data_IF_779679168756
#
_entry.id   IF_779679168756
#
_cell.length_a   1.000
_cell.length_b   1.000
_cell.length_c   1.000
_cell.angle_alpha   90.00
_cell.angle_beta   90.00
_cell.angle_gamma   90.00
#
_symmetry.space_group_name_H-M   'P 1'
#
loop_
_entity.id
_entity.type
_entity.pdbx_description
1 polymer ?
#
# COMPACT_ATOMS: atom_id res chain seq x y z
N UNK A 1 -9.95 14.16 -26.56
CA UNK A 1 -9.83 15.73 -27.08
C UNK A 1 -10.53 16.98 -26.79
N UNK A 2 -10.16 17.43 -26.41
CA UNK A 2 -10.65 18.91 -25.85
C UNK A 2 -10.27 19.78 -27.29
N UNK A 3 -11.28 20.58 -27.60
CA UNK A 3 -11.14 21.68 -28.41
C UNK A 3 -10.87 23.04 -27.63
N UNK A 4 -10.58 23.59 -27.75
CA UNK A 4 -10.36 24.76 -26.99
C UNK A 4 -10.81 25.16 -28.77
N UNK A 5 -11.59 26.77 -28.12
CA UNK A 5 -11.83 27.65 -29.14
C UNK A 5 -10.80 28.52 -28.51
N UNK A 6 -9.10 28.27 -28.61
CA UNK A 6 -8.35 29.35 -28.21
C UNK A 6 -7.10 28.82 -28.65
N UNK A 7 -6.06 29.03 -28.45
CA UNK A 7 -4.67 28.95 -29.28
C UNK A 7 -3.88 27.54 -28.65
N UNK A 8 -4.72 26.76 -28.97
CA UNK A 8 -4.05 25.18 -28.48
C UNK A 8 -5.13 23.63 -28.12
N UNK A 9 -5.25 22.80 -29.08
CA UNK A 9 -5.87 21.63 -28.83
C UNK A 9 -4.45 20.38 -28.43
N UNK A 10 -5.07 19.81 -27.60
CA UNK A 10 -4.28 18.76 -27.47
C UNK A 10 -4.76 17.23 -27.59
N UNK A 11 -4.37 16.45 -27.28
CA UNK A 11 -4.54 14.88 -27.35
C UNK A 11 -5.11 14.49 -25.46
N UNK A 12 -5.71 14.90 -25.15
CA UNK A 12 -6.08 14.50 -23.24
C UNK A 12 -6.73 12.80 -23.55
N UNK A 13 -6.70 11.76 -24.45
CA UNK A 13 -7.25 10.58 -23.90
C UNK A 13 -6.77 10.11 -25.83
N UNK A 14 -6.96 9.12 -26.04
CA UNK A 14 -6.99 8.12 -27.25
C UNK A 14 -8.39 7.12 -27.27
N UNK A 15 -8.98 7.52 -28.52
CA UNK A 15 -9.89 6.39 -28.61
C UNK A 15 -9.42 4.59 -28.72
N UNK A 16 -9.97 3.79 -27.83
CA UNK A 16 -9.89 2.33 -28.09
C UNK A 16 -10.85 1.59 -28.42
N UNK A 17 -10.65 0.94 -29.67
CA UNK A 17 -11.47 0.01 -30.23
C UNK A 17 -11.28 -0.96 -30.29
N UNK A 18 -12.27 -1.82 -30.50
CA UNK A 18 -12.04 -3.44 -30.70
C UNK A 18 -11.28 -3.81 -32.03
N UNK A 19 -10.35 -3.50 -32.70
CA UNK A 19 -9.58 -3.63 -33.19
C UNK A 19 -8.41 -3.24 -32.87
N UNK A 20 -8.15 -2.62 -31.47
CA UNK A 20 -6.90 -1.87 -30.51
C UNK A 20 -6.77 -2.72 -29.52
N UNK A 21 -7.70 -3.76 -29.54
CA UNK A 21 -7.59 -5.24 -28.52
C UNK A 21 -7.14 -6.71 -28.81
N UNK A 22 -6.21 -7.17 -28.06
CA UNK A 22 -5.95 -8.54 -28.83
C UNK A 22 -6.71 -9.57 -27.83
N UNK A 23 -7.14 -10.46 -28.23
CA UNK A 23 -7.85 -11.66 -27.85
C UNK A 23 -7.19 -12.39 -26.77
N UNK A 24 -6.68 -12.33 -25.72
CA UNK A 24 -6.30 -13.35 -24.90
C UNK A 24 -7.05 -14.72 -24.00
N UNK A 25 -6.45 -15.96 -23.72
CA UNK A 25 -7.30 -16.94 -23.13
C UNK A 25 -7.39 -16.52 -21.81
N UNK A 26 -6.79 -16.00 -20.90
CA UNK A 26 -5.95 -16.13 -19.46
C UNK A 26 -6.14 -14.36 -19.16
N UNK A 27 -6.28 -14.16 -18.54
CA UNK A 27 -6.30 -12.66 -17.29
C UNK A 27 -5.03 -12.33 -17.02
N UNK A 28 -4.29 -11.49 -17.86
CA UNK A 28 -2.82 -11.16 -17.46
C UNK A 28 -2.39 -10.64 -15.82
N UNK A 29 -1.24 -11.36 -15.41
CA UNK A 29 -0.75 -10.80 -13.65
C UNK A 29 -1.93 -11.28 -12.76
N UNK A 30 -2.16 -12.53 -12.97
CA UNK A 30 -3.32 -12.88 -11.92
C UNK A 30 -2.53 -14.38 -11.49
N UNK A 31 -1.30 -14.70 -11.87
CA UNK A 31 -0.52 -15.93 -11.19
C UNK A 31 -0.62 -15.96 -9.76
N UNK A 32 -0.69 -16.89 -9.44
CA UNK A 32 -0.30 -16.97 -7.65
C UNK A 32 0.23 -18.55 -7.16
N UNK A 33 1.71 -18.95 -6.34
CA UNK A 33 2.24 -19.95 -5.57
C UNK A 33 1.45 -20.08 -4.55
N UNK A 34 1.86 -21.08 -4.31
CA UNK A 34 1.68 -21.69 -2.61
C UNK A 34 2.97 -22.52 -2.12
N UNK A 35 3.56 -22.77 -1.19
CA UNK A 35 4.53 -23.17 -0.87
C UNK A 35 4.16 -24.22 0.98
N UNK A 36 4.35 -25.57 0.99
CA UNK A 36 3.73 -25.56 2.04
C UNK A 36 4.73 -26.62 2.83
N UNK A 37 5.34 -26.08 4.03
CA UNK A 37 6.19 -27.51 4.15
C UNK A 37 6.10 -27.94 6.09
N UNK A 38 5.94 -29.59 6.40
CA UNK A 38 5.08 -29.66 7.49
C UNK A 38 6.20 -31.36 7.36
N UNK A 39 6.64 -31.23 9.15
CA UNK A 39 7.38 -32.01 9.75
C UNK A 39 7.47 -32.56 11.20
N UNK A 40 7.59 -33.40 11.62
CA UNK A 40 7.32 -33.92 12.41
C UNK A 40 8.85 -34.74 13.07
N UNK A 41 9.09 -34.89 14.58
CA UNK A 41 9.75 -35.66 14.88
C UNK A 41 9.59 -36.25 15.89
N UNK A 42 9.36 -37.65 16.74
CA UNK A 42 8.48 -38.43 17.55
C UNK A 42 10.15 -38.92 18.52
N UNK A 43 10.19 -38.70 19.96
CA UNK A 43 11.06 -39.19 20.83
C UNK A 43 10.15 -40.28 21.41
N UNK A 44 10.63 -41.48 21.27
CA UNK A 44 10.18 -42.41 22.44
C UNK A 44 11.18 -42.60 23.61
N UNK A 45 10.62 -41.53 24.52
CA UNK A 45 11.87 -41.31 25.72
C UNK A 45 11.63 -42.60 26.67
N UNK A 46 10.97 -43.66 27.37
CA UNK A 46 11.15 -44.07 27.91
C UNK A 46 9.36 -45.48 26.98
N UNK A 47 9.40 -46.78 27.78
CA UNK A 47 8.11 -47.12 27.31
C UNK A 47 6.78 -46.47 27.17
N UNK A 48 6.71 -45.51 27.99
CA UNK A 48 5.17 -44.87 28.69
C UNK A 48 5.32 -43.50 28.27
N UNK A 49 6.73 -42.69 28.07
CA UNK A 49 6.23 -41.31 27.38
C UNK A 49 7.29 -41.25 26.25
N UNK A 50 6.19 -40.40 25.56
CA UNK A 50 6.54 -40.36 23.98
C UNK A 50 6.48 -38.41 24.06
N UNK A 51 7.66 -38.37 23.33
CA UNK A 51 7.70 -36.17 22.91
C UNK A 51 7.47 -36.36 21.20
N UNK A 52 6.22 -35.52 21.37
CA UNK A 52 6.64 -34.71 19.96
C UNK A 52 6.76 -33.54 19.35
N UNK A 53 7.94 -33.35 18.68
CA UNK A 53 7.94 -32.03 18.38
C UNK A 53 7.70 -31.78 16.97
N UNK A 54 7.34 -30.53 16.44
CA UNK A 54 7.07 -30.77 15.35
C UNK A 54 6.38 -29.32 14.51
N UNK A 55 6.57 -28.99 13.53
CA UNK A 55 5.85 -27.49 12.86
C UNK A 55 5.21 -27.75 11.39
N UNK A 56 4.77 -26.70 11.11
CA UNK A 56 4.18 -26.33 10.16
C UNK A 56 5.56 -24.73 9.24
N UNK A 57 5.52 -24.63 7.60
CA UNK A 57 5.70 -23.51 7.41
C UNK A 57 4.84 -23.52 5.88
N UNK A 58 4.46 -22.42 5.81
CA UNK A 58 3.45 -21.96 4.90
C UNK A 58 3.94 -21.05 4.11
N UNK A 59 4.06 -20.41 3.27
CA UNK A 59 4.49 -19.22 2.25
C UNK A 59 3.67 -19.16 0.91
N UNK A 60 2.81 -17.84 0.76
CA UNK A 60 2.19 -17.83 -0.37
C UNK A 60 2.35 -16.50 -1.01
N UNK A 61 1.97 -16.40 -2.41
CA UNK A 61 2.05 -14.91 -2.80
C UNK A 61 1.45 -15.23 -4.14
N UNK A 62 -0.07 -13.87 -4.21
CA UNK A 62 -0.80 -14.24 -5.48
C UNK A 62 -1.26 -12.75 -5.55
N UNK A 63 -1.21 -12.40 -7.26
CA UNK A 63 -1.56 -11.32 -8.06
C UNK A 63 -3.47 -10.94 -7.46
N UNK A 64 -3.67 -10.25 -7.21
CA UNK A 64 -5.16 -9.83 -7.19
C UNK A 64 -5.95 -8.92 -8.51
N UNK A 65 -6.52 -10.34 -8.86
CA UNK A 65 -7.24 -9.72 -10.60
C UNK A 65 -8.23 -8.50 -9.92
N UNK A 66 -8.19 -7.25 -10.80
CA UNK A 66 -8.82 -6.26 -10.52
C UNK A 66 -9.14 -6.49 -12.47
N UNK A 67 -10.58 -5.78 -12.23
CA UNK A 67 -11.36 -5.73 -13.40
C UNK A 67 -10.96 -4.57 -13.87
N UNK A 68 -10.72 -3.25 -13.32
CA UNK A 68 -10.43 -1.89 -14.12
C UNK A 68 -9.02 -1.96 -14.34
N UNK A 69 -8.68 -2.60 -14.00
CA UNK A 69 -6.97 -2.52 -14.41
C UNK A 69 -6.72 -3.66 -15.22
N UNK A 70 -7.78 -4.30 -16.10
CA UNK A 70 -7.40 -5.77 -16.69
C UNK A 70 -7.30 -4.85 -18.05
N UNK A 71 -7.26 -4.25 -18.56
CA UNK A 71 -7.42 -3.53 -20.29
C UNK A 71 -5.83 -2.78 -20.09
N UNK A 72 -5.91 -1.49 -18.98
CA UNK A 72 -4.61 -0.77 -18.85
C UNK A 72 -3.25 -1.11 -18.24
N UNK A 73 -4.07 -1.24 -16.94
CA UNK A 73 -3.05 -1.77 -15.83
C UNK A 73 -2.85 -2.88 -15.27
N UNK A 74 -3.05 -3.91 -16.07
CA UNK A 74 -3.16 -5.18 -14.95
C UNK A 74 -1.66 -5.54 -14.79
N UNK A 75 -0.62 -5.01 -15.17
CA UNK A 75 0.85 -5.07 -14.43
C UNK A 75 0.88 -4.36 -13.22
N UNK A 76 -0.33 -3.30 -12.28
CA UNK A 76 -0.57 -2.90 -11.20
C UNK A 76 -1.30 -3.72 -10.66
N UNK A 77 -1.80 -4.91 -10.87
CA UNK A 77 -2.68 -5.47 -9.83
C UNK A 77 -1.94 -5.81 -8.85
N UNK A 78 -2.36 -5.12 -7.92
CA UNK A 78 -2.02 -5.63 -6.21
C UNK A 78 -1.42 -6.89 -5.90
N UNK A 79 -0.38 -6.94 -5.40
CA UNK A 79 -0.28 -8.29 -4.67
C UNK A 79 -0.18 -8.74 -2.83
N UNK A 80 -0.16 -9.99 -2.84
CA UNK A 80 -0.87 -10.27 -1.86
C UNK A 80 0.19 -11.77 -1.28
N UNK A 81 1.17 -11.32 -0.30
CA UNK A 81 2.10 -12.34 0.34
C UNK A 81 1.14 -12.71 1.48
N UNK A 82 1.83 -13.72 1.96
CA UNK A 82 1.06 -14.38 3.36
C UNK A 82 2.24 -15.47 3.72
N UNK A 83 2.76 -15.69 5.17
CA UNK A 83 3.66 -16.81 6.00
C UNK A 83 3.07 -16.83 7.00
N UNK A 84 2.63 -17.90 6.80
CA UNK A 84 2.25 -19.09 8.33
C UNK A 84 4.19 -19.89 8.62
N UNK A 85 4.30 -19.64 10.19
CA UNK A 85 4.99 -20.74 10.70
C UNK A 85 4.56 -20.85 12.04
N UNK A 86 4.35 -22.26 12.01
CA UNK A 86 3.86 -23.04 13.32
C UNK A 86 4.95 -24.08 13.82
N UNK A 87 5.19 -23.97 15.49
CA UNK A 87 6.18 -25.28 16.22
C UNK A 87 5.16 -25.57 16.70
N UNK A 88 5.28 -26.96 17.38
CA UNK A 88 4.36 -27.45 18.57
C UNK A 88 5.53 -28.23 19.10
N UNK A 89 5.31 -28.68 20.86
CA UNK A 89 5.81 -29.67 21.05
C UNK A 89 4.65 -30.41 21.99
N UNK A 90 4.90 -31.86 21.90
CA UNK A 90 3.78 -32.20 22.95
C UNK A 90 4.48 -33.83 23.52
N UNK A 91 3.99 -33.29 24.74
CA UNK A 91 4.50 -34.70 26.00
C UNK A 91 2.65 -35.49 25.95
N UNK A 92 3.37 -36.82 25.77
CA UNK A 92 2.43 -38.07 26.10
C UNK A 92 2.74 -38.76 26.71
N UNK A 93 2.31 -39.25 28.72
CA UNK A 93 2.46 -39.84 29.04
C UNK A 93 1.18 -40.93 29.24
N UNK A 94 1.53 -42.46 29.11
CA UNK A 94 0.72 -43.52 29.33
C UNK A 94 1.19 -44.16 30.53
N UNK A 95 0.19 -44.98 30.82
CA UNK A 95 -0.09 -45.99 32.34
C UNK A 95 -0.69 -46.86 31.93
N UNK A 96 0.18 -48.16 31.27
CA UNK A 96 0.05 -49.41 30.90
C UNK A 96 -0.89 -49.87 32.59
N UNK A 97 -2.11 -50.84 32.11
CA UNK A 97 -2.69 -51.74 33.61
C UNK A 97 -1.70 -52.85 33.14
N UNK A 98 -1.45 -53.60 34.04
CA UNK A 98 -1.76 -54.98 34.14
C UNK A 98 -2.51 -55.49 33.95
N UNK A 99 -2.83 -56.85 32.83
CA UNK A 99 -3.64 -57.64 32.99
C UNK A 99 -4.31 -58.30 34.01
N UNK A 100 -3.86 -58.38 35.32
CA UNK A 100 -4.56 -59.36 36.45
C UNK A 100 -5.16 -57.97 37.47
N UNK A 101 -4.91 -56.63 36.52
CA UNK A 101 -5.59 -55.27 37.64
C UNK A 101 -7.09 -55.43 37.49
N UNK A 102 -7.70 -55.41 39.12
CA UNK A 102 -9.37 -55.30 39.16
C UNK A 102 -9.75 -53.69 38.82
N UNK A 103 -8.66 -52.90 38.47
CA UNK A 103 -8.65 -51.49 38.78
C UNK A 103 -9.93 -51.40 37.52
N UNK A 104 -10.86 -50.18 37.43
CA UNK A 104 -12.09 -49.93 36.92
C UNK A 104 -11.54 -49.36 35.74
N UNK A 105 -10.57 -48.07 36.12
CA UNK A 105 -9.71 -47.37 35.34
C UNK A 105 -8.37 -48.34 34.54
N UNK A 106 -8.71 -48.57 32.99
CA UNK A 106 -7.64 -49.42 32.45
C UNK A 106 -6.78 -48.21 31.24
N UNK A 107 -5.64 -48.67 31.00
CA UNK A 107 -4.73 -47.53 30.02
C UNK A 107 -4.70 -45.92 29.60
N UNK A 108 -4.78 -45.73 31.49
CA UNK A 108 -4.87 -44.06 31.12
C UNK A 108 -3.78 -43.53 30.36
N UNK A 109 -4.17 -42.55 29.90
CA UNK A 109 -2.76 -41.29 29.41
C UNK A 109 -3.31 -39.93 29.34
N UNK A 110 -2.44 -38.83 29.79
CA UNK A 110 -2.61 -37.73 29.35
C UNK A 110 -1.75 -37.42 28.25
N UNK A 111 -1.81 -36.33 27.81
CA UNK A 111 -1.24 -35.29 26.83
C UNK A 111 -1.44 -33.82 27.00
N UNK A 112 -0.26 -33.27 26.97
CA UNK A 112 -0.12 -31.92 26.90
C UNK A 112 0.86 -31.40 25.76
N UNK A 113 0.18 -30.45 24.76
CA UNK A 113 0.98 -29.99 23.98
C UNK A 113 0.97 -28.06 23.86
N UNK A 114 1.89 -27.84 23.37
CA UNK A 114 1.91 -26.03 23.73
C UNK A 114 2.65 -26.15 21.96
N UNK A 115 2.28 -25.29 21.47
CA UNK A 115 1.85 -24.24 20.04
C UNK A 115 2.02 -22.80 20.00
N UNK A 116 2.97 -22.55 19.12
CA UNK A 116 3.11 -21.35 18.95
C UNK A 116 2.95 -21.21 17.69
N UNK A 117 1.86 -19.92 17.24
CA UNK A 117 1.79 -19.86 15.11
C UNK A 117 1.90 -18.38 15.18
N UNK A 118 2.76 -18.05 14.31
CA UNK A 118 2.69 -16.77 13.71
C UNK A 118 2.47 -16.70 11.92
N UNK A 119 1.02 -15.36 12.30
CA UNK A 119 0.87 -15.25 10.95
C UNK A 119 1.78 -13.67 10.50
N UNK A 120 2.01 -13.28 9.42
CA UNK A 120 2.55 -12.30 8.58
C UNK A 120 1.52 -12.38 7.10
N UNK A 121 1.24 -11.30 6.91
CA UNK A 121 1.14 -10.94 5.77
C UNK A 121 1.18 -9.25 5.22
N UNK A 122 0.66 -8.81 3.99
CA UNK A 122 1.37 -7.62 3.12
C UNK A 122 0.61 -8.07 2.21
N UNK A 123 -0.33 -6.68 1.61
CA UNK A 123 -0.97 -6.60 0.77
C UNK A 123 -1.05 -4.95 -0.06
N UNK A 124 -0.81 -5.06 -0.78
CA UNK A 124 -0.58 -3.81 -1.74
C UNK A 124 -0.12 -3.43 -2.82
N UNK A 125 0.38 -2.39 -3.52
CA UNK A 125 1.05 -2.12 -4.96
C UNK A 125 2.51 -2.74 -4.99
N UNK A 126 3.07 -3.93 -5.82
CA UNK A 126 4.41 -4.13 -5.67
C UNK A 126 5.35 -3.10 -5.69
N UNK A 127 5.08 -1.96 -6.21
CA UNK A 127 6.04 -0.73 -6.70
C UNK A 127 6.29 0.03 -5.25
N UNK A 128 5.09 0.05 -4.70
CA UNK A 128 5.47 1.50 -3.63
C UNK A 128 4.99 0.66 -2.08
N UNK A 129 4.52 -0.48 -1.56
CA UNK A 129 4.31 -1.19 -0.74
C UNK A 129 3.60 0.12 0.33
N UNK A 130 4.67 0.01 1.73
CA UNK A 130 4.12 0.58 2.68
C UNK A 130 5.07 1.84 2.38
N UNK A 131 5.33 2.23 1.75
CA UNK A 131 6.17 4.09 1.11
C UNK A 131 5.09 4.68 0.52
N UNK A 132 3.87 5.25 1.67
CA UNK A 132 3.13 6.09 1.37
C UNK A 132 2.95 7.24 0.30
N UNK A 133 3.92 8.03 0.83
CA UNK A 133 4.13 9.14 0.41
C UNK A 133 5.06 9.26 -1.51
N UNK A 134 4.85 8.10 -1.56
CA UNK A 134 5.26 7.47 -3.08
C UNK A 134 4.06 6.88 -4.02
N UNK A 135 2.73 7.04 -3.05
CA UNK A 135 1.44 7.21 -3.41
C UNK A 135 1.02 8.11 -4.75
N UNK A 136 0.86 8.13 -5.93
CA UNK A 136 0.25 9.59 -6.15
C UNK A 136 1.44 10.50 -6.44
N UNK A 137 2.75 10.44 -6.23
CA UNK A 137 3.66 11.70 -6.45
C UNK A 137 4.17 11.44 -7.79
N UNK A 138 3.69 12.52 -8.32
CA UNK A 138 4.50 12.82 -9.62
C UNK A 138 5.37 13.56 -9.82
N UNK A 139 6.41 14.08 -9.14
CA UNK A 139 7.08 15.27 -9.21
C UNK A 139 7.03 16.19 -8.14
N UNK A 140 8.33 17.01 -8.20
CA UNK A 140 8.25 18.00 -7.79
C UNK A 140 7.49 19.81 -8.47
N UNK A 141 6.69 20.46 -8.30
CA UNK A 141 6.13 21.51 -8.70
C UNK A 141 6.94 22.48 -7.78
N UNK A 142 7.27 23.62 -8.39
CA UNK A 142 7.87 25.07 -8.70
C UNK A 142 7.16 25.97 -8.64
N UNK A 143 6.22 26.81 -7.94
CA UNK A 143 5.36 27.64 -7.75
C UNK A 143 6.03 29.29 -7.51
N UNK A 144 5.81 30.40 -7.67
CA UNK A 144 5.87 31.79 -7.13
C UNK A 144 4.01 31.79 -6.68
N UNK A 145 3.81 32.39 -5.54
CA UNK A 145 3.05 32.98 -4.97
C UNK A 145 2.60 34.59 -4.73
N UNK A 146 1.89 35.33 -5.22
CA UNK A 146 1.74 36.78 -5.15
C UNK A 146 1.50 37.25 -4.03
N UNK A 147 1.50 37.91 -3.17
CA UNK A 147 0.82 38.59 -2.41
C UNK A 147 -0.08 39.81 -3.02
N UNK A 148 -1.38 40.02 -2.44
CA UNK A 148 -1.85 40.51 -3.09
C UNK A 148 -2.94 41.67 -1.61
N UNK A 149 -2.20 43.08 -1.55
CA UNK A 149 -2.09 43.83 -0.45
C UNK A 149 -3.52 44.48 -0.96
N UNK A 150 -4.33 44.79 -0.18
CA UNK A 150 -5.30 46.12 0.61
C UNK A 150 -5.55 46.16 2.18
N UNK A 151 -6.51 46.95 1.96
CA UNK A 151 -7.25 47.32 3.75
C UNK A 151 -8.23 46.09 3.76
N UNK A 152 -7.93 45.42 4.40
CA UNK A 152 -8.66 44.08 5.36
C UNK A 152 -9.48 44.40 6.28
N UNK A 153 -10.72 43.87 6.57
CA UNK A 153 -11.51 44.34 7.36
C UNK A 153 -12.09 43.38 8.37
N UNK A 154 -10.21 43.33 8.74
CA UNK A 154 -9.71 42.33 9.71
C UNK A 154 -9.33 43.76 11.10
N UNK A 155 -9.41 43.00 12.74
CA UNK A 155 -8.81 43.84 13.81
C UNK A 155 -7.85 43.56 14.16
N UNK A 156 -6.47 44.00 13.55
CA UNK A 156 -4.94 43.71 14.41
C UNK A 156 -4.85 44.26 15.59
N UNK A 157 -4.25 43.18 16.14
CA UNK A 157 -4.12 43.70 17.70
C UNK A 157 -2.45 43.37 18.05
N UNK A 158 -2.10 44.31 18.67
CA UNK A 158 -0.68 44.86 19.07
C UNK A 158 -0.79 45.49 20.25
N UNK A 159 -0.18 44.08 21.00
CA UNK A 159 0.18 44.54 22.91
C UNK A 159 1.77 45.36 23.18
N UNK A 160 2.12 46.41 23.46
CA UNK A 160 3.23 46.74 23.69
C UNK A 160 3.56 46.97 25.33
N UNK A 161 4.46 48.20 25.34
CA UNK A 161 4.95 48.22 26.70
C UNK A 161 3.78 49.06 27.35
N UNK A 162 3.05 49.95 26.70
CA UNK A 162 1.87 50.72 26.52
C UNK A 162 0.37 50.33 27.22
N UNK A 163 0.00 49.26 26.43
CA UNK A 163 -0.96 47.97 26.16
C UNK A 163 -1.50 47.37 25.23
N UNK A 164 -2.94 47.02 25.06
CA UNK A 164 -3.12 46.42 23.83
C UNK A 164 -3.48 47.37 23.09
N UNK A 165 -3.30 47.84 21.82
CA UNK A 165 -3.71 48.39 20.41
C UNK A 165 -4.68 47.67 20.02
N UNK A 166 -5.61 48.39 19.02
CA UNK A 166 -6.59 48.01 18.32
C UNK A 166 -6.87 48.65 16.77
N UNK A 167 -6.35 47.64 15.77
CA UNK A 167 -6.21 48.61 14.75
C UNK A 167 -7.32 47.77 13.21
N UNK A 168 -8.27 48.82 12.93
CA UNK A 168 -9.00 48.33 12.00
C UNK A 168 -8.44 49.11 11.16
N UNK A 169 -9.26 48.18 9.23
CA UNK A 169 -8.86 48.19 8.14
C UNK A 169 -7.55 48.84 7.96
N UNK A 170 -6.55 47.84 8.35
CA UNK A 170 -5.18 48.04 8.07
C UNK A 170 -4.59 47.41 6.83
N UNK A 171 -3.92 48.23 6.08
CA UNK A 171 -3.17 47.67 5.10
C UNK A 171 -2.30 46.59 5.67
N UNK A 172 -3.06 45.08 4.99
CA UNK A 172 -2.36 43.67 4.78
C UNK A 172 -2.42 42.69 3.97
N UNK A 173 -1.66 41.99 3.64
CA UNK A 173 -2.24 40.98 3.17
C UNK A 173 -3.10 40.24 2.90
N UNK A 174 -4.27 40.41 1.47
CA UNK A 174 -5.68 40.17 1.47
C UNK A 174 -6.03 38.60 0.79
N UNK A 175 -4.97 38.46 -0.01
CA UNK A 175 -5.17 37.26 -0.69
C UNK A 175 -3.52 36.72 -0.84
N UNK A 176 -3.72 35.65 -1.46
CA UNK A 176 -2.64 35.03 -2.30
C UNK A 176 -2.81 34.70 -3.66
N UNK A 177 -2.50 35.03 -4.46
CA UNK A 177 -2.64 35.06 -6.06
C UNK A 177 -1.63 33.60 -6.28
N UNK A 178 -2.35 32.70 -6.83
CA UNK A 178 -1.03 31.08 -7.69
C UNK A 178 -0.91 31.88 -8.49
N UNK A 179 0.86 32.27 -9.02
CA UNK A 179 0.90 32.59 -9.85
C UNK A 179 1.61 31.28 -10.50
N UNK A 180 2.31 31.53 -11.93
CA UNK A 180 3.18 30.83 -12.67
C UNK A 180 3.86 29.53 -12.05
N UNK A 181 3.38 27.64 -12.57
CA UNK A 181 3.98 27.12 -12.74
C UNK A 181 5.42 27.78 -13.42
N UNK A 182 6.42 27.75 -12.27
CA UNK A 182 8.17 27.80 -12.82
C UNK A 182 8.58 26.93 -13.25
N UNK A 183 8.31 25.57 -12.69
CA UNK A 183 9.07 24.31 -13.21
C UNK A 183 8.28 23.01 -12.56
N UNK A 184 8.36 21.97 -13.65
CA UNK A 184 7.88 20.54 -12.77
C UNK A 184 9.18 20.13 -13.10
N UNK A 185 9.73 19.17 -12.07
CA UNK A 185 11.03 18.25 -11.98
C UNK A 185 9.73 16.63 -11.78
N UNK A 186 9.84 15.79 -12.61
CA UNK A 186 9.35 14.82 -12.88
C UNK A 186 10.33 13.49 -11.98
N UNK A 187 9.65 12.57 -11.59
CA UNK A 187 10.01 11.61 -10.38
C UNK A 187 9.86 10.50 -11.15
N UNK A 188 10.93 9.50 -10.70
CA UNK A 188 10.80 8.11 -10.89
C UNK A 188 9.82 7.32 -10.46
N UNK A 189 9.21 7.95 -9.19
CA UNK A 189 7.94 6.98 -8.56
C UNK A 189 6.98 6.54 -9.25
N UNK A 190 6.02 7.33 -10.37
CA UNK A 190 5.52 6.93 -10.65
C UNK A 190 5.62 7.68 -12.29
N UNK A 191 6.41 6.83 -13.36
CA UNK A 191 7.31 7.70 -14.20
C UNK A 191 6.01 8.04 -15.31
N UNK A 192 5.02 6.91 -16.12
CA UNK A 192 4.12 6.96 -16.56
C UNK A 192 2.98 8.14 -16.59
N UNK A 193 2.76 8.57 -15.45
CA UNK A 193 2.09 9.98 -14.96
C UNK A 193 2.90 11.20 -14.77
N UNK A 194 4.28 11.31 -14.30
CA UNK A 194 5.03 11.60 -14.59
C UNK A 194 5.44 12.39 -15.73
N UNK A 195 6.01 11.39 -16.46
CA UNK A 195 6.00 11.73 -18.11
C UNK A 195 4.87 12.56 -18.76
N UNK A 196 3.89 11.87 -18.45
CA UNK A 196 2.52 12.86 -18.99
C UNK A 196 2.64 14.24 -18.60
N UNK A 197 2.77 14.13 -17.40
CA UNK A 197 2.61 15.13 -16.92
C UNK A 197 3.66 16.60 -17.07
N UNK A 198 5.07 15.93 -17.37
CA UNK A 198 6.14 16.67 -18.20
C UNK A 198 5.96 17.10 -19.58
N UNK A 199 4.94 16.54 -20.20
CA UNK A 199 4.88 16.66 -21.60
C UNK A 199 3.14 17.24 -21.63
N UNK A 200 2.42 17.55 -20.41
CA UNK A 200 1.09 18.52 -20.30
C UNK A 200 2.08 20.21 -20.40
N UNK A 201 2.81 20.16 -19.48
CA UNK A 201 3.09 21.42 -19.22
C UNK A 201 4.52 22.20 -20.18
N UNK A 202 5.10 21.17 -21.05
CA UNK A 202 5.80 21.51 -21.74
C UNK A 202 5.31 21.62 -23.27
N UNK A 203 4.10 21.10 -23.68
CA UNK A 203 2.98 21.77 -24.34
C UNK A 203 2.18 23.01 -23.83
N UNK A 204 2.45 23.60 -22.36
CA UNK A 204 1.44 24.71 -22.04
C UNK A 204 2.12 25.43 -21.53
N UNK A 205 3.60 25.61 -21.69
CA UNK A 205 4.60 26.39 -20.99
C UNK A 205 4.90 27.47 -21.91
N UNK A 206 4.05 28.52 -22.30
CA UNK A 206 3.77 29.73 -22.35
C UNK A 206 4.77 30.18 -21.53
N UNK A 207 6.03 31.44 -21.61
CA UNK A 207 7.01 32.18 -21.18
C UNK A 207 5.62 32.71 -20.28
N UNK A 208 4.44 33.01 -20.26
CA UNK A 208 4.08 34.30 -19.56
C UNK A 208 2.82 33.25 -18.85
N UNK A 209 2.62 31.87 -18.35
CA UNK A 209 2.25 30.96 -17.66
C UNK A 209 0.82 31.60 -17.53
N UNK A 210 0.01 31.55 -18.39
CA UNK A 210 -1.74 31.52 -18.13
C UNK A 210 -1.59 29.95 -17.61
N UNK A 211 -2.00 29.26 -16.81
CA UNK A 211 -2.94 28.02 -16.80
C UNK A 211 -4.41 28.80 -16.04
#
# INVERSE_FOLDING_TARGET
RVSGSGAGTYLNGEYTRMGSMESIKNSQNTSGWDANIAGNINVRTTETINLTFGGTFNMSKYNSYSRNNAYFNYDKNAVGKAQTWRVYGRFTQRFPTPQESTSLIKNFYYSLQVDYERYNSEYGDPDHWDNIWDYGYLGKYTIYKTPSYGFADSTITVTDANGTHYYNNVWATTSWDYDTLVSFQASDKNPLLAEYTSDYYGLYSDPLGHY
#
